data_IF_754060394860
#
_entry.id   IF_754060394860
#
_cell.length_a   1.000
_cell.length_b   1.000
_cell.length_c   1.000
_cell.angle_alpha   90.00
_cell.angle_beta   90.00
_cell.angle_gamma   90.00
#
_symmetry.space_group_name_H-M   'P 1'
#
loop_
_entity.id
_entity.type
_entity.pdbx_description
1 polymer ?
#
# COMPACT_ATOMS: atom_id res chain seq x y z
N UNK A 1 -13.39 -11.97 18.03
CA UNK A 1 -12.01 -12.09 18.56
C UNK A 1 -11.26 -11.73 18.23
N UNK A 2 -9.89 -11.17 17.95
CA UNK A 2 -8.91 -10.30 17.26
C UNK A 2 -8.28 -11.30 17.00
N UNK A 3 -7.87 -10.81 15.61
CA UNK A 3 -7.09 -12.19 14.81
C UNK A 3 -5.48 -11.80 15.18
N UNK A 4 -4.80 -12.32 15.96
CA UNK A 4 -3.78 -12.37 16.67
C UNK A 4 -2.73 -12.40 15.37
N UNK A 5 -2.94 -13.01 14.36
CA UNK A 5 -2.30 -13.66 13.32
C UNK A 5 0.02 -14.00 14.00
N UNK A 6 0.06 -14.32 15.41
CA UNK A 6 0.43 -14.72 16.08
C UNK A 6 1.68 -13.84 16.22
N UNK A 7 1.43 -12.23 16.18
CA UNK A 7 2.46 -11.35 16.12
C UNK A 7 2.11 -10.27 16.73
N UNK A 8 2.47 -9.23 17.48
CA UNK A 8 2.43 -8.38 17.98
C UNK A 8 1.92 -7.04 16.75
N UNK A 9 1.78 -5.30 17.54
CA UNK A 9 1.13 -4.80 16.51
C UNK A 9 2.50 -4.30 15.73
N UNK A 10 3.64 -4.34 16.27
CA UNK A 10 4.90 -3.57 15.44
C UNK A 10 4.83 -4.40 14.60
N UNK A 11 5.23 -5.79 14.54
CA UNK A 11 5.45 -7.04 13.64
C UNK A 11 4.60 -6.50 12.56
N UNK A 12 3.39 -6.43 12.70
CA UNK A 12 2.22 -6.69 12.28
C UNK A 12 2.23 -4.89 11.08
N UNK A 13 2.74 -4.11 11.76
CA UNK A 13 2.69 -2.84 11.13
C UNK A 13 4.37 -3.19 10.44
N UNK A 14 5.79 -3.87 10.30
CA UNK A 14 6.16 -3.72 9.66
C UNK A 14 6.14 -4.92 8.70
N UNK A 15 5.28 -5.56 8.97
CA UNK A 15 5.25 -7.01 7.30
C UNK A 15 4.90 -6.05 6.56
N UNK A 16 3.45 -5.22 6.60
CA UNK A 16 2.59 -4.56 5.65
C UNK A 16 3.27 -3.57 5.48
N UNK A 17 4.08 -2.37 6.08
CA UNK A 17 5.17 -1.81 5.34
C UNK A 17 5.85 -2.54 3.97
N UNK A 18 5.81 -3.63 4.36
CA UNK A 18 7.22 -3.95 3.57
C UNK A 18 6.23 -4.67 2.08
N UNK A 19 4.96 -4.80 2.42
CA UNK A 19 4.65 -5.08 1.48
C UNK A 19 4.16 -4.38 0.41
N UNK A 20 3.37 -3.25 1.04
CA UNK A 20 3.43 -2.08 0.48
C UNK A 20 4.88 -1.25 -0.51
N UNK A 21 5.68 -1.31 0.32
CA UNK A 21 6.82 -0.81 -0.33
C UNK A 21 6.75 -1.65 -1.73
N UNK A 22 6.47 -2.77 -1.52
CA UNK A 22 6.63 -4.06 -2.67
C UNK A 22 5.47 -3.05 -3.86
N UNK A 23 4.44 -3.59 -3.46
CA UNK A 23 3.44 -2.73 -4.44
C UNK A 23 3.87 -1.38 -5.25
N UNK A 24 3.77 -0.77 -4.42
CA UNK A 24 4.23 0.27 -4.88
C UNK A 24 5.64 0.59 -6.19
N UNK A 25 6.62 -0.25 -5.75
CA UNK A 25 8.31 -0.19 -6.18
C UNK A 25 7.47 -0.98 -7.67
N UNK A 26 6.82 -2.15 -7.78
CA UNK A 26 6.97 -3.42 -8.58
C UNK A 26 5.53 -3.12 -9.22
N UNK A 27 4.59 -2.38 -8.77
CA UNK A 27 3.25 -2.21 -9.28
C UNK A 27 2.15 -3.70 -9.10
N UNK A 28 2.61 -4.89 -8.84
CA UNK A 28 1.86 -5.92 -8.06
C UNK A 28 2.78 -7.05 -7.27
N UNK A 29 1.94 -7.42 -6.40
CA UNK A 29 2.42 -8.71 -6.14
C UNK A 29 1.72 -9.85 -6.05
N UNK A 30 1.63 -10.98 -5.23
CA UNK A 30 1.37 -12.26 -5.19
C UNK A 30 1.03 -12.35 -3.52
N UNK A 31 -0.08 -12.57 -2.87
CA UNK A 31 0.03 -12.94 -1.44
C UNK A 31 -1.51 -13.58 -1.30
N UNK A 32 -1.64 -13.68 -0.37
CA UNK A 32 -2.82 -14.66 0.33
C UNK A 32 -4.27 -13.44 0.02
N UNK A 33 -5.35 -13.83 0.11
CA UNK A 33 -6.56 -12.68 -0.22
C UNK A 33 -6.86 -12.25 0.73
N UNK A 34 -6.25 -12.38 2.28
CA UNK A 34 -6.55 -12.00 3.31
C UNK A 34 -5.61 -10.90 3.33
N UNK A 35 -4.76 -10.96 3.43
CA UNK A 35 -3.73 -9.80 2.87
C UNK A 35 -3.57 -8.87 1.72
N UNK A 36 -4.20 -9.66 0.47
CA UNK A 36 -4.51 -8.48 -0.65
C UNK A 36 -5.72 -7.22 -0.15
N UNK A 37 -6.58 -7.97 0.51
CA UNK A 37 -7.31 -6.78 0.45
C UNK A 37 -7.03 -6.17 1.91
N UNK A 38 -5.97 -6.36 2.97
CA UNK A 38 -5.95 -5.66 3.79
C UNK A 38 -4.80 -4.72 3.48
N UNK A 39 -3.67 -5.00 2.33
CA UNK A 39 -2.88 -4.13 1.86
C UNK A 39 -3.81 -3.13 0.82
N UNK A 40 -4.70 -3.96 -0.54
CA UNK A 40 -5.35 -2.68 -1.01
C UNK A 40 -6.21 -1.56 -0.45
N UNK A 41 -6.56 -1.96 0.93
CA UNK A 41 -6.98 -0.28 1.81
C UNK A 41 -6.17 0.54 2.02
N UNK A 42 -4.79 -0.36 2.59
CA UNK A 42 -3.76 0.89 3.17
C UNK A 42 -3.43 1.81 1.54
N UNK A 43 -2.87 0.68 0.40
CA UNK A 43 -2.76 1.45 -0.73
C UNK A 43 -3.42 1.97 -0.79
N UNK A 44 -4.77 2.38 -0.69
CA UNK A 44 -5.59 3.13 -1.20
C UNK A 44 -6.12 4.88 -0.39
N UNK A 45 -5.17 4.62 0.89
CA UNK A 45 -4.99 5.43 1.51
C UNK A 45 -4.06 6.22 1.27
N UNK A 46 -2.93 5.42 1.28
CA UNK A 46 -1.43 6.20 0.93
C UNK A 46 -1.66 6.61 -0.90
N UNK A 47 -2.41 6.02 -1.64
CA UNK A 47 -2.50 7.17 -3.31
C UNK A 47 -3.68 8.08 -2.94
N UNK A 48 -4.45 8.20 -2.23
CA UNK A 48 -5.26 9.28 -1.62
C UNK A 48 -4.32 10.24 -0.85
N UNK A 49 -3.84 10.11 0.12
CA UNK A 49 -2.58 11.10 0.51
C UNK A 49 -1.86 11.80 -0.64
N UNK A 50 -0.99 11.02 -1.28
CA UNK A 50 -0.20 11.12 -2.31
C UNK A 50 -0.56 12.68 -3.59
N UNK A 51 -2.08 11.90 -3.77
CA UNK A 51 -3.14 12.78 -4.74
C UNK A 51 -3.02 14.07 -3.90
N UNK A 52 -3.78 14.17 -2.57
CA UNK A 52 -3.43 15.45 -1.99
C UNK A 52 -2.02 16.45 -2.17
N UNK A 53 -0.48 15.31 -1.88
CA UNK A 53 0.44 16.35 -2.79
C UNK A 53 1.34 17.32 -1.23
N UNK A 54 0.62 17.92 -0.37
CA UNK A 54 0.96 18.53 0.62
C UNK A 54 2.12 17.81 1.43
N UNK A 55 3.04 18.66 1.94
CA UNK A 55 3.84 18.25 2.97
C UNK A 55 3.83 17.25 4.31
N UNK A 56 2.31 17.46 4.46
CA UNK A 56 1.66 16.88 5.96
C UNK A 56 1.69 15.33 5.18
N UNK A 57 0.71 15.50 4.23
CA UNK A 57 1.04 13.76 3.69
C UNK A 57 1.75 13.44 2.85
N UNK A 58 3.03 14.02 2.55
CA UNK A 58 4.32 12.96 2.25
C UNK A 58 4.88 12.83 3.12
N UNK A 59 5.23 13.71 4.08
CA UNK A 59 5.90 13.16 5.86
C UNK A 59 5.07 11.86 5.94
N UNK A 60 3.30 11.69 6.34
CA UNK A 60 2.85 10.40 6.51
C UNK A 60 3.35 9.29 5.83
N UNK A 61 3.26 10.18 4.69
CA UNK A 61 4.05 8.31 3.50
C UNK A 61 5.03 7.93 4.07
N UNK A 62 5.93 8.57 4.20
CA UNK A 62 7.45 8.73 4.67
C UNK A 62 7.53 7.58 5.72
N UNK A 63 6.70 7.80 6.77
CA UNK A 63 6.27 7.59 8.02
C UNK A 63 5.85 5.95 7.56
N UNK A 64 4.96 5.77 6.99
CA UNK A 64 4.69 4.22 6.60
C UNK A 64 5.26 3.26 5.57
N UNK A 65 6.45 3.72 4.97
CA UNK A 65 6.67 3.26 3.45
C UNK A 65 8.22 3.16 4.23
N UNK A 66 9.09 3.90 4.91
CA UNK A 66 10.78 4.21 4.95
C UNK A 66 11.16 3.87 3.78
N UNK A 67 10.82 4.23 2.62
CA UNK A 67 11.57 4.41 1.70
C UNK A 67 11.33 5.68 0.92
N UNK A 68 12.01 6.24 1.11
CA UNK A 68 12.13 7.65 -0.15
C UNK A 68 12.06 7.39 -1.28
N UNK A 69 12.62 6.86 -2.31
CA UNK A 69 12.04 6.49 -3.65
C UNK A 69 11.41 5.45 -4.07
N UNK A 70 10.50 5.41 -3.27
CA UNK A 70 9.27 5.23 -3.21
C UNK A 70 8.02 5.70 -3.12
N UNK A 71 8.30 6.69 -1.84
CA UNK A 71 7.50 7.84 -1.46
C UNK A 71 7.57 8.53 -2.98
N UNK A 72 8.70 9.09 -3.27
CA UNK A 72 8.92 9.51 -4.66
C UNK A 72 8.20 9.71 -5.60
N UNK A 73 8.19 8.07 -6.24
CA UNK A 73 7.41 7.53 -7.37
C UNK A 73 6.20 7.36 -6.59
N UNK A 74 5.65 7.56 -5.25
CA UNK A 74 3.90 7.52 -5.40
C UNK A 74 3.62 8.91 -5.38
N UNK A 75 4.00 9.89 -5.32
CA UNK A 75 4.02 11.24 -5.12
C UNK A 75 3.64 11.51 -6.83
N UNK A 76 4.98 11.39 -7.47
CA UNK A 76 5.32 11.94 -8.95
C UNK A 76 4.81 11.40 -9.93
N UNK A 77 4.54 10.47 -9.68
CA UNK A 77 3.93 9.25 -10.84
C UNK A 77 2.69 8.59 -10.54
N UNK A 78 2.74 8.11 -9.14
CA UNK A 78 1.41 7.23 -8.70
C UNK A 78 0.39 8.15 -8.83
N UNK A 79 0.21 9.30 -7.93
CA UNK A 79 -0.72 9.95 -7.59
C UNK A 79 -1.18 10.56 -9.20
N UNK A 80 -0.47 10.81 -10.11
CA UNK A 80 -0.95 11.88 -11.35
C UNK A 80 -1.62 10.73 -12.24
N UNK A 81 -1.05 9.23 -12.39
CA UNK A 81 -1.54 8.80 -13.35
C UNK A 81 -2.86 8.16 -12.65
N UNK A 82 -3.59 8.75 -11.15
CA UNK A 82 -4.89 8.44 -10.58
C UNK A 82 -5.71 9.64 -10.39
N UNK A 83 -5.26 11.08 -10.90
CA UNK A 83 -5.68 12.12 -10.16
C UNK A 83 -7.10 12.09 -10.57
N UNK A 84 -7.40 11.65 -11.69
CA UNK A 84 -8.96 11.64 -11.73
C UNK A 84 -9.71 10.53 -11.34
N UNK A 85 -8.93 9.77 -10.38
CA UNK A 85 -10.05 8.65 -9.99
C UNK A 85 -9.89 8.55 -8.37
N UNK A 86 -11.58 8.56 -8.15
CA UNK A 86 -11.63 8.67 -6.94
C UNK A 86 -12.09 7.76 -5.88
N UNK A 87 -10.51 6.89 -5.53
CA UNK A 87 -10.91 5.65 -4.47
C UNK A 87 -10.62 4.48 -5.58
N UNK A 88 -10.31 3.18 -4.92
CA UNK A 88 -10.48 2.12 -6.05
C UNK A 88 -9.03 1.94 -6.86
N UNK A 89 -8.11 2.39 -6.25
CA UNK A 89 -7.23 2.35 -6.94
C UNK A 89 -6.28 1.02 -7.38
N UNK A 90 -6.65 0.07 -6.65
CA UNK A 90 -5.99 -1.07 -6.56
C UNK A 90 -7.09 -2.52 -6.95
N UNK A 91 -6.26 -3.15 -7.58
CA UNK A 91 -7.58 -4.40 -8.14
C UNK A 91 -6.63 -6.06 -7.63
N UNK A 92 -7.61 -6.65 -7.19
CA UNK A 92 -7.36 -7.94 -6.14
C UNK A 92 -7.84 -8.57 -7.17
N UNK A 93 -7.21 -9.89 -8.01
CA UNK A 93 -7.06 -10.81 -9.08
C UNK A 93 -6.84 -11.76 -8.51
N UNK A 94 -8.21 -12.97 -8.41
CA UNK A 94 -7.68 -14.45 -7.73
C UNK A 94 -7.51 -15.74 -8.70
N UNK A 95 -5.94 -15.40 -8.41
CA UNK A 95 -4.99 -16.65 -9.20
C UNK A 95 -5.75 -17.90 -9.19
N UNK A 96 -6.15 -18.82 -9.89
CA UNK A 96 -6.48 -20.21 -9.35
C UNK A 96 -5.50 -20.95 -8.42
N UNK A 97 -6.15 -22.32 -8.04
CA UNK A 97 -5.23 -22.88 -7.10
C UNK A 97 -3.89 -23.43 -7.95
N UNK A 98 -3.31 -23.06 -6.72
CA UNK A 98 -1.31 -23.09 -7.13
C UNK A 98 -1.08 -24.74 -7.44
N UNK A 99 -0.25 -25.10 -7.97
CA UNK A 99 0.15 -26.65 -8.35
C UNK A 99 1.17 -26.41 -8.11
#
# INVERSE_FOLDING_TARGET
MYRKLGRDSSARKALFRSVLTSVFRHGRIETTEAKAKEVSGLADQLITLAKRGDLAARRTAISRLYDEEVVRKLFDEIAEKYKDRQGGYTRILKLGPRR
#
